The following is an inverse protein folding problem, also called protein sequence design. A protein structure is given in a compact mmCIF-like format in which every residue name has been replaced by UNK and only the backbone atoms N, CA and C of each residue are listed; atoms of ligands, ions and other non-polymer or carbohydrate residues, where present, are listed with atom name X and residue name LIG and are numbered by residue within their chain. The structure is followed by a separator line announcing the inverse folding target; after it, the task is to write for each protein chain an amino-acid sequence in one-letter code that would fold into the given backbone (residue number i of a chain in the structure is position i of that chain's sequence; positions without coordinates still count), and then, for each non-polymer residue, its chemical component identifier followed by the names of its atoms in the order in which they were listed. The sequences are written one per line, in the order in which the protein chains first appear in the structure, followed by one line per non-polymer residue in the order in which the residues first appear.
data_IF_290014406640
#
_entry.id   IF_290014406640
#
_cell.length_a   1.000
_cell.length_b   1.000
_cell.length_c   1.000
_cell.angle_alpha   90.00
_cell.angle_beta   90.00
_cell.angle_gamma   90.00
#
_symmetry.space_group_name_H-M   'P 1'
#
loop_
_entity.id
_entity.type
_entity.pdbx_description
1 polymer ?
#
# COMPACT_ATOMS: atom_id res chain seq x y z
N UNK A 1 12.67 13.19 -24.44
CA UNK A 1 12.65 12.94 -22.72
C UNK A 1 12.20 11.76 -21.98
N UNK A 2 13.12 11.11 -22.14
CA UNK A 2 12.99 9.37 -21.61
C UNK A 2 12.64 9.24 -20.42
N UNK A 3 11.22 8.94 -20.52
CA UNK A 3 10.41 8.92 -18.90
C UNK A 3 11.36 7.92 -18.17
N UNK A 4 11.92 8.54 -17.07
CA UNK A 4 12.46 7.56 -15.78
C UNK A 4 11.73 5.89 -15.48
N UNK A 5 10.16 5.65 -15.47
CA UNK A 5 9.77 4.72 -15.44
C UNK A 5 8.63 4.34 -16.21
N UNK A 6 8.02 3.10 -16.88
CA UNK A 6 7.83 2.18 -17.74
C UNK A 6 6.17 2.78 -17.38
N UNK A 7 4.89 2.12 -18.37
CA UNK A 7 3.85 2.82 -18.25
C UNK A 7 3.31 1.57 -17.03
N UNK A 8 3.53 0.07 -16.96
CA UNK A 8 3.34 -0.50 -15.41
C UNK A 8 3.48 0.38 -14.60
N UNK A 9 4.69 0.98 -14.08
CA UNK A 9 4.96 1.47 -12.58
C UNK A 9 4.23 2.84 -12.20
N UNK A 10 3.94 3.59 -13.40
CA UNK A 10 3.12 4.80 -13.26
C UNK A 10 1.81 4.54 -13.13
N UNK A 11 1.08 3.14 -13.70
CA UNK A 11 -0.03 2.84 -13.17
C UNK A 11 -0.42 2.66 -11.83
N UNK A 12 0.66 1.72 -11.38
CA UNK A 12 0.97 1.38 -9.24
C UNK A 12 0.76 2.50 -8.78
N UNK A 13 1.28 3.22 -9.20
CA UNK A 13 1.65 4.39 -8.48
C UNK A 13 0.55 5.31 -8.31
N UNK A 14 0.39 6.03 -9.59
CA UNK A 14 -1.07 6.64 -9.89
C UNK A 14 -2.57 6.63 -9.64
N UNK A 15 -2.51 4.66 -9.33
CA UNK A 15 -3.94 4.73 -8.52
C UNK A 15 -3.79 4.87 -7.50
N UNK A 16 -5.18 6.02 -7.17
CA UNK A 16 -5.60 6.27 -5.35
C UNK A 16 -5.92 5.75 -5.42
N UNK A 17 -6.68 4.11 -6.02
CA UNK A 17 -7.76 3.13 -5.49
C UNK A 17 -7.54 2.96 -4.16
N UNK A 18 -5.76 2.45 -3.67
CA UNK A 18 -5.24 1.81 -2.64
C UNK A 18 -5.76 2.49 -1.64
N UNK A 19 -4.92 3.55 -1.22
CA UNK A 19 -5.02 4.72 -0.32
C UNK A 19 -6.46 5.30 -0.13
N UNK A 20 -7.48 4.94 -1.65
CA UNK A 20 -8.94 5.65 -1.10
C UNK A 20 -9.89 4.51 -0.22
N UNK A 21 -9.46 3.57 -0.40
CA UNK A 21 -9.80 2.16 -0.17
C UNK A 21 -9.65 1.73 1.01
N UNK A 22 -8.19 1.95 2.05
CA UNK A 22 -7.94 2.49 3.05
C UNK A 22 -8.71 3.18 4.24
N UNK A 23 -8.56 4.38 3.39
CA UNK A 23 -8.81 5.46 3.59
C UNK A 23 -10.25 5.27 4.36
N UNK A 24 -11.23 5.22 3.23
CA UNK A 24 -12.36 4.75 3.29
C UNK A 24 -13.11 3.74 4.37
N UNK A 25 -11.97 2.50 5.03
CA UNK A 25 -12.17 1.68 6.11
C UNK A 25 -11.89 2.91 7.72
N UNK A 26 -10.89 3.21 7.33
CA UNK A 26 -10.47 3.76 8.50
C UNK A 26 -10.92 4.75 8.99
N UNK A 27 -11.91 5.35 8.17
CA UNK A 27 -13.18 6.82 8.28
C UNK A 27 -14.38 6.01 8.79
N UNK A 28 -14.73 4.80 8.22
CA UNK A 28 -16.01 4.29 8.74
C UNK A 28 -15.89 3.41 10.21
N UNK A 29 -14.52 3.18 10.27
CA UNK A 29 -14.38 2.73 11.97
C UNK A 29 -14.33 3.75 12.66
N UNK A 30 -13.70 4.48 12.10
CA UNK A 30 -13.62 6.26 13.52
C UNK A 30 -15.13 6.46 13.41
N UNK A 31 -15.69 6.62 12.74
CA UNK A 31 -17.13 7.07 12.68
C UNK A 31 -18.06 6.03 13.48
N UNK A 32 -17.73 5.14 12.98
CA UNK A 32 -18.81 3.93 14.20
C UNK A 32 -18.30 4.10 15.42
N UNK A 33 -17.50 4.14 15.69
CA UNK A 33 -16.82 4.24 17.09
C UNK A 33 -17.31 5.20 18.11
N UNK A 34 -17.32 6.93 17.12
CA UNK A 34 -17.70 8.06 17.58
C UNK A 34 -16.51 8.61 18.72
N UNK A 35 -17.16 8.84 19.83
CA UNK A 35 -15.67 9.65 20.83
C UNK A 35 -15.49 8.68 21.42
N UNK A 36 -13.76 8.60 21.87
CA UNK A 36 -12.89 8.34 22.47
C UNK A 36 -12.14 8.97 23.68
N UNK A 37 -12.00 8.04 24.72
CA UNK A 37 -11.35 8.46 25.68
C UNK A 37 -10.12 8.79 25.71
N UNK A 38 -9.30 8.44 24.94
CA UNK A 38 -7.89 9.13 25.01
C UNK A 38 -7.27 9.02 23.55
N UNK A 39 -6.37 9.75 23.33
CA UNK A 39 -5.51 9.61 21.78
C UNK A 39 -4.66 8.25 21.90
N UNK A 40 -4.48 7.58 22.68
CA UNK A 40 -4.12 5.79 22.63
C UNK A 40 -5.56 5.18 22.24
N UNK A 41 -6.72 5.31 22.71
CA UNK A 41 -7.63 4.96 22.10
C UNK A 41 -7.79 4.54 20.62
N UNK A 42 -7.44 5.97 20.47
CA UNK A 42 -7.78 5.91 19.07
C UNK A 42 -6.93 5.14 17.98
N UNK A 43 -5.64 5.62 18.20
CA UNK A 43 -4.31 5.17 17.88
C UNK A 43 -4.45 3.25 18.02
N UNK A 44 -4.76 2.86 19.09
CA UNK A 44 -4.99 1.57 19.29
C UNK A 44 -6.52 0.95 18.01
N UNK A 45 -7.51 1.30 18.08
CA UNK A 45 -8.77 0.69 17.10
C UNK A 45 -7.98 1.27 15.68
N UNK A 46 -7.20 2.44 14.91
CA UNK A 46 -6.55 2.10 13.61
C UNK A 46 -5.71 1.47 13.95
N UNK A 47 -4.70 0.90 14.47
CA UNK A 47 -3.80 0.47 14.59
C UNK A 47 -4.52 -1.52 13.97
N UNK A 48 -5.57 -1.85 14.61
CA UNK A 48 -6.56 -2.99 14.70
C UNK A 48 -6.89 -2.75 13.46
N UNK A 49 -7.52 -2.01 12.61
CA UNK A 49 -8.08 -2.08 11.62
C UNK A 49 -6.85 -2.13 10.32
N UNK A 50 -5.72 -1.70 10.47
CA UNK A 50 -4.37 -1.28 9.73
C UNK A 50 -4.38 -3.03 9.66
N UNK A 51 -3.68 -3.98 10.73
CA UNK A 51 -3.66 -5.16 10.91
C UNK A 51 -4.78 -6.11 10.38
N UNK A 52 -6.03 -5.65 10.75
CA UNK A 52 -7.06 -6.78 9.74
C UNK A 52 -7.02 -6.43 8.53
N UNK A 53 -6.60 -4.63 7.65
CA UNK A 53 -6.74 -4.74 6.25
C UNK A 53 -5.63 -5.61 6.02
N UNK A 54 -4.76 -5.36 6.52
CA UNK A 54 -3.54 -6.13 6.06
C UNK A 54 -3.48 -7.61 5.42
N UNK A 55 -4.43 -8.50 6.20
CA UNK A 55 -4.51 -9.14 5.97
C UNK A 55 -5.39 -10.29 5.17
N UNK A 56 -6.24 -9.07 4.47
CA UNK A 56 -7.32 -8.81 3.38
C UNK A 56 -6.37 -8.68 1.62
N UNK A 57 -5.24 -8.28 2.20
CA UNK A 57 -4.43 -7.83 0.80
C UNK A 57 -3.67 -9.14 0.22
N UNK A 58 -4.07 -9.60 -0.37
CA UNK A 58 -3.83 -11.08 -0.86
C UNK A 58 -3.34 -11.03 -2.33
N UNK A 59 -3.99 -10.07 -2.99
CA UNK A 59 -3.68 -9.87 -4.25
C UNK A 59 -2.89 -9.09 -5.23
N UNK A 60 -2.14 -9.07 -5.48
CA UNK A 60 -1.06 -7.66 -5.74
C UNK A 60 -2.00 -7.05 -7.35
N UNK A 61 -1.57 -5.99 -7.24
CA UNK A 61 -2.17 -5.04 -8.78
C UNK A 61 -1.85 -6.18 -10.13
N UNK A 62 -2.33 -5.85 -10.81
CA UNK A 62 -2.32 -6.92 -11.74
C UNK A 62 -1.28 -6.31 -12.93
N UNK A 63 -0.53 -5.23 -13.20
CA UNK A 63 0.52 -5.04 -13.31
C UNK A 63 1.92 -5.14 -12.41
N UNK A 64 1.59 -5.37 -11.47
CA UNK A 64 3.38 -5.69 -10.51
C UNK A 64 3.86 -6.54 -11.17
N UNK A 65 3.64 -7.65 -11.65
CA UNK A 65 4.49 -8.71 -12.05
C UNK A 65 5.54 -7.67 -12.82
N UNK A 66 4.85 -7.29 -13.79
CA UNK A 66 5.87 -6.52 -15.02
C UNK A 66 6.31 -5.22 -14.58
N UNK A 67 6.12 -4.65 -13.31
CA UNK A 67 6.75 -3.46 -12.97
C UNK A 67 7.89 -3.85 -11.89
N UNK A 68 7.80 -5.23 -11.32
CA UNK A 68 8.50 -6.01 -10.86
C UNK A 68 10.09 -6.23 -11.56
N UNK A 69 9.78 -6.69 -12.74
CA UNK A 69 10.36 -7.40 -13.68
C UNK A 69 11.65 -5.71 -14.07
N UNK A 70 10.80 -4.62 -14.28
CA UNK A 70 11.46 -3.54 -14.66
C UNK A 70 11.81 -2.80 -13.14
N UNK A 71 11.57 -2.85 -12.03
CA UNK A 71 12.65 -2.54 -11.09
C UNK A 71 13.70 -3.42 -10.66
N UNK A 72 13.62 -4.71 -11.52
CA UNK A 72 14.93 -5.46 -11.28
C UNK A 72 15.90 -5.52 -12.39
N UNK A 73 15.45 -4.74 -13.51
CA UNK A 73 16.23 -3.96 -14.94
C UNK A 73 17.03 -2.36 -14.35
N UNK A 74 16.23 -2.02 -13.51
CA UNK A 74 16.67 -0.73 -12.94
C UNK A 74 17.18 -0.12 -11.84
N UNK A 75 17.21 -1.41 -11.33
CA UNK A 75 17.60 -1.18 -9.75
C UNK A 75 18.43 -2.74 -9.31
N UNK A 76 19.25 -3.13 -10.21
CA UNK A 76 19.94 -4.62 -10.22
C UNK A 76 20.71 -4.85 -8.92
N UNK A 77 21.53 -4.00 -8.60
CA UNK A 77 22.13 -4.79 -6.93
C UNK A 77 21.32 -4.52 -5.81
N UNK A 78 20.45 -3.25 -5.70
CA UNK A 78 19.87 -3.03 -4.96
C UNK A 78 18.53 -4.03 -4.68
N UNK A 79 17.90 -4.34 -6.13
CA UNK A 79 16.95 -5.57 -6.15
C UNK A 79 17.67 -6.83 -5.60
N UNK A 80 18.23 -7.64 -6.08
CA UNK A 80 19.18 -8.61 -6.01
C UNK A 80 19.36 -8.61 -4.20
N UNK A 81 19.96 -7.59 -3.18
CA UNK A 81 20.35 -7.85 -2.19
C UNK A 81 18.76 -7.30 -1.39
N UNK A 82 17.67 -6.67 -1.91
CA UNK A 82 16.30 -6.76 -1.49
C UNK A 82 16.02 -8.37 -1.30
N UNK A 83 16.37 -9.38 -2.36
CA UNK A 83 15.61 -10.41 -2.46
C UNK A 83 16.20 -11.81 -2.17
N UNK A 84 17.36 -11.13 -1.27
CA UNK A 84 17.76 -12.28 -0.26
C UNK A 84 17.59 -12.08 1.02
N UNK A 85 17.50 -11.12 1.46
CA UNK A 85 17.06 -11.07 2.75
C UNK A 85 15.57 -10.82 2.88
#
# INVERSE_FOLDING_TARGET
MRAPFSTPIHRIIYTTNAIEALNSKLRRAVRARGHFPSDEATAKLLYLILNRSEKEWKMPPREWTMAKAQFAVIFGERFIKAMAA
#
